data_IF_705729799525
#
_entry.id   IF_705729799525
#
_cell.length_a   1.000
_cell.length_b   1.000
_cell.length_c   1.000
_cell.angle_alpha   90.00
_cell.angle_beta   90.00
_cell.angle_gamma   90.00
#
_symmetry.space_group_name_H-M   'P 1'
#
loop_
_entity.id
_entity.type
_entity.pdbx_description
1 polymer ?
#
# COMPACT_ATOMS: atom_id res chain seq x y z
N UNK A 1 -16.09 1.80 3.03
CA UNK A 1 -14.72 1.57 2.52
C UNK A 1 -13.38 2.51 3.60
N UNK A 2 -13.01 1.23 4.99
CA UNK A 2 -11.18 2.12 5.23
C UNK A 2 -10.53 1.64 4.12
N UNK A 3 -9.94 2.60 3.71
CA UNK A 3 -8.91 2.53 2.39
C UNK A 3 -8.08 2.53 3.24
N UNK A 4 -7.03 1.11 3.08
CA UNK A 4 -5.32 1.24 2.96
C UNK A 4 -4.45 1.27 1.81
N UNK A 5 -3.72 1.44 1.78
CA UNK A 5 -2.40 1.49 0.75
C UNK A 5 -1.93 0.08 1.08
N UNK A 6 -1.36 -0.17 -0.15
CA UNK A 6 -0.42 -1.20 -0.20
C UNK A 6 1.28 -0.92 -0.29
N UNK A 7 1.91 -1.16 0.41
CA UNK A 7 3.15 -1.22 0.02
C UNK A 7 3.83 -2.23 -0.31
N UNK A 8 4.88 -2.42 -1.42
CA UNK A 8 5.69 -3.56 -1.83
C UNK A 8 6.56 -3.49 -1.73
N UNK A 9 7.35 -4.32 -0.98
CA UNK A 9 8.65 -4.53 -0.07
C UNK A 9 9.45 -5.69 -1.03
N UNK A 10 10.15 -5.48 -1.51
CA UNK A 10 11.64 -6.55 -1.67
C UNK A 10 11.92 -7.53 -0.99
N UNK A 11 11.70 -8.91 -1.98
CA UNK A 11 11.46 -10.39 -1.35
C UNK A 11 13.36 -10.31 -1.19
N UNK A 12 13.95 -10.02 -1.07
CA UNK A 12 15.34 -9.81 -0.61
C UNK A 12 15.46 -9.29 0.57
N UNK A 13 13.94 -8.55 1.33
CA UNK A 13 14.21 -8.03 2.11
C UNK A 13 14.49 -9.15 3.49
N UNK A 14 15.37 -8.67 4.44
CA UNK A 14 15.51 -9.17 5.77
C UNK A 14 14.50 -9.93 6.99
N UNK A 15 14.29 -8.20 7.03
CA UNK A 15 13.04 -7.72 7.74
C UNK A 15 12.00 -6.72 7.20
N UNK A 16 10.86 -7.34 7.11
CA UNK A 16 9.31 -6.81 6.67
C UNK A 16 9.42 -5.61 7.11
N UNK A 17 9.38 -5.25 8.49
CA UNK A 17 8.64 -3.99 9.34
C UNK A 17 10.01 -3.26 8.92
N UNK A 18 11.46 -3.22 8.95
CA UNK A 18 12.16 -2.08 8.67
C UNK A 18 12.02 -1.65 7.10
N UNK A 19 11.62 -2.68 6.48
CA UNK A 19 11.46 -2.32 4.89
C UNK A 19 10.25 -1.52 4.96
N UNK A 20 9.47 -1.87 5.51
CA UNK A 20 7.91 -1.24 5.16
C UNK A 20 8.02 0.57 5.63
N UNK A 21 8.70 0.59 6.76
CA UNK A 21 9.10 1.76 7.12
C UNK A 21 10.27 2.93 6.67
N UNK A 22 11.39 2.24 6.11
CA UNK A 22 12.30 2.93 5.26
C UNK A 22 11.64 3.23 3.63
N UNK A 23 10.45 2.68 2.94
CA UNK A 23 9.83 2.96 2.35
C UNK A 23 8.67 3.77 2.23
N UNK A 24 7.99 3.80 3.41
CA UNK A 24 7.15 5.33 3.91
C UNK A 24 7.60 6.40 4.35
N UNK A 25 8.51 6.47 5.12
CA UNK A 25 9.71 7.81 5.53
C UNK A 25 9.23 8.55 4.74
N UNK A 26 9.96 8.69 3.40
CA UNK A 26 9.73 9.67 2.37
C UNK A 26 8.46 10.38 2.33
N UNK A 27 7.48 9.70 2.26
CA UNK A 27 6.14 10.12 2.32
C UNK A 27 5.52 10.54 3.55
N UNK A 28 6.25 10.77 4.67
CA UNK A 28 5.93 11.24 5.97
C UNK A 28 5.76 12.90 5.65
N UNK A 29 4.83 13.38 6.46
CA UNK A 29 4.75 14.84 6.88
C UNK A 29 5.23 15.23 7.53
N UNK A 30 5.84 16.54 7.42
CA UNK A 30 6.61 17.36 8.19
C UNK A 30 5.90 18.91 8.33
N UNK A 31 5.26 18.82 9.38
CA UNK A 31 4.70 20.34 9.51
C UNK A 31 5.90 21.14 9.42
N UNK A 32 6.98 21.03 9.83
CA UNK A 32 7.99 21.93 9.70
C UNK A 32 8.31 22.93 8.68
N UNK A 33 7.87 22.43 7.35
CA UNK A 33 7.91 22.33 5.71
C UNK A 33 6.63 22.23 5.26
N UNK A 34 6.20 23.84 4.87
CA UNK A 34 5.09 24.23 3.93
C UNK A 34 5.39 23.46 2.37
N UNK A 35 6.26 23.09 1.54
CA UNK A 35 6.35 22.12 0.80
C UNK A 35 5.67 20.88 0.73
N UNK A 36 6.09 20.28 2.15
CA UNK A 36 5.48 19.31 2.73
C UNK A 36 4.21 19.01 2.54
N UNK A 37 3.53 19.92 3.37
CA UNK A 37 1.88 19.54 3.42
C UNK A 37 1.30 19.51 2.03
N UNK A 38 1.58 19.86 0.92
CA UNK A 38 1.17 19.57 -0.41
C UNK A 38 1.54 18.66 -0.85
N UNK A 39 2.71 17.52 -0.46
CA UNK A 39 3.33 16.70 -1.44
C UNK A 39 3.30 15.34 -0.27
N UNK A 40 3.15 15.48 0.83
CA UNK A 40 3.69 14.07 1.76
C UNK A 40 2.48 13.84 2.27
N UNK A 41 1.96 12.20 2.61
CA UNK A 41 0.88 11.61 3.42
C UNK A 41 0.32 11.51 4.13
N UNK A 42 1.38 11.34 5.48
CA UNK A 42 0.37 10.84 6.91
C UNK A 42 2.08 11.38 7.50
N UNK A 43 0.87 11.56 9.36
CA UNK A 43 1.58 11.59 9.94
C UNK A 43 2.23 10.68 11.05
N UNK A 44 1.03 9.31 11.48
CA UNK A 44 1.46 8.13 11.60
C UNK A 44 0.26 7.12 10.73
N UNK A 45 0.85 5.82 10.63
CA UNK A 45 0.36 4.72 10.08
C UNK A 45 0.51 3.39 10.77
N UNK A 46 -0.92 2.34 10.64
CA UNK A 46 -0.97 1.53 11.37
C UNK A 46 -1.51 0.29 10.95
N UNK A 47 -2.01 -0.80 11.02
CA UNK A 47 -2.11 -1.75 10.12
C UNK A 47 -3.41 -1.85 10.56
N UNK A 48 -4.81 -2.24 9.11
CA UNK A 48 -5.54 -2.78 9.43
C UNK A 48 -6.33 -3.72 9.92
N UNK A 49 -8.00 -4.03 10.19
CA UNK A 49 -7.84 -5.20 10.93
C UNK A 49 -8.58 -6.34 10.16
N UNK A 50 -8.08 -6.15 9.23
CA UNK A 50 -8.52 -7.15 7.74
C UNK A 50 -7.04 -7.86 7.61
N UNK A 51 -6.99 -9.34 7.95
CA UNK A 51 -5.50 -10.22 7.80
C UNK A 51 -5.60 -10.06 6.45
N UNK A 52 -4.21 -10.66 6.04
CA UNK A 52 -3.75 -10.92 4.97
C UNK A 52 -3.08 -12.39 5.01
N UNK A 53 -3.61 -13.53 5.42
CA UNK A 53 -2.48 -14.84 5.68
C UNK A 53 -2.07 -15.30 4.82
N UNK A 54 -1.32 -15.31 5.09
CA UNK A 54 -0.10 -16.09 3.43
C UNK A 54 1.19 -17.17 4.88
N UNK A 55 0.93 -18.26 4.87
CA UNK A 55 1.84 -19.47 5.66
C UNK A 55 2.81 -19.69 4.65
N UNK A 56 3.29 -19.13 3.66
CA UNK A 56 4.50 -19.24 3.44
C UNK A 56 5.44 -18.42 3.36
N UNK A 57 4.84 -17.09 3.44
CA UNK A 57 5.41 -15.67 4.05
C UNK A 57 5.94 -15.66 5.49
N UNK A 58 4.91 -16.54 6.24
CA UNK A 58 5.08 -16.67 8.01
C UNK A 58 6.16 -17.99 8.09
N UNK A 59 6.67 -18.63 7.31
CA UNK A 59 7.48 -19.76 7.07
C UNK A 59 8.90 -19.25 6.89
N UNK A 60 8.96 -18.09 5.66
CA UNK A 60 10.16 -17.70 5.37
C UNK A 60 10.91 -16.24 6.62
N UNK A 61 9.77 -15.69 7.18
CA UNK A 61 9.83 -14.84 8.02
C UNK A 61 9.47 -14.60 9.52
N UNK A 62 9.85 -15.90 9.86
CA UNK A 62 9.33 -16.54 11.45
C UNK A 62 9.40 -15.65 13.08
N UNK A 63 10.81 -14.87 12.47
CA UNK A 63 10.89 -13.89 13.39
C UNK A 63 10.49 -12.87 13.55
N UNK A 64 9.84 -12.35 12.40
CA UNK A 64 8.91 -10.86 12.27
C UNK A 64 7.69 -11.27 13.22
N UNK A 65 7.78 -9.84 13.61
CA UNK A 65 6.15 -9.56 14.06
C UNK A 65 4.88 -10.25 14.30
N UNK A 66 3.97 -10.64 14.57
CA UNK A 66 2.77 -11.35 14.14
C UNK A 66 2.29 -10.01 13.21
N UNK A 67 1.78 -9.39 13.73
CA UNK A 67 1.20 -7.92 13.47
C UNK A 67 1.75 -7.32 12.34
N UNK A 68 2.69 -7.65 11.39
CA UNK A 68 3.64 -7.37 10.17
C UNK A 68 3.22 -8.52 9.47
N UNK A 69 3.39 -9.93 10.05
CA UNK A 69 2.71 -11.09 8.83
C UNK A 69 1.25 -11.27 9.10
N UNK A 70 0.74 -11.18 10.07
CA UNK A 70 -0.73 -10.62 9.56
C UNK A 70 -1.65 -9.57 8.35
N UNK A 71 -0.59 -9.01 8.48
CA UNK A 71 -0.72 -7.60 7.30
C UNK A 71 0.00 -7.67 5.74
N UNK A 72 1.15 -8.96 5.81
CA UNK A 72 1.47 -9.17 4.51
C UNK A 72 1.42 -10.43 4.00
N UNK A 73 1.75 -10.46 2.65
CA UNK A 73 1.66 -11.67 1.92
C UNK A 73 2.59 -11.46 0.52
N UNK A 74 3.16 -12.58 -0.15
CA UNK A 74 3.87 -12.59 -1.41
C UNK A 74 2.87 -12.10 -2.09
N UNK A 75 2.42 -10.86 -3.22
CA UNK A 75 1.97 -10.47 -4.29
C UNK A 75 1.09 -11.29 -4.76
N UNK A 76 1.79 -12.61 -5.40
CA UNK A 76 1.48 -13.87 -5.68
C UNK A 76 -0.28 -14.71 -5.20
N UNK A 77 0.40 -14.51 -4.03
CA UNK A 77 -0.52 -14.98 -2.69
C UNK A 77 -1.75 -14.10 -2.19
N UNK A 78 -1.97 -13.00 -2.93
CA UNK A 78 -3.25 -12.30 -2.61
C UNK A 78 -4.16 -12.67 -2.88
N UNK A 79 -5.43 -12.47 -2.28
CA UNK A 79 -7.07 -12.73 -2.43
C UNK A 79 -7.23 -12.59 -3.98
N UNK A 80 -7.99 -13.26 -4.77
CA UNK A 80 -8.82 -12.83 -5.79
C UNK A 80 -9.05 -11.66 -5.86
N UNK A 81 -9.84 -10.90 -4.54
CA UNK A 81 -10.51 -10.21 -4.53
C UNK A 81 -9.78 -9.09 -3.32
N UNK A 82 -9.12 -8.27 -4.34
CA UNK A 82 -7.88 -7.17 -3.28
C UNK A 82 -8.49 -5.94 -4.20
N UNK A 83 -8.57 -4.89 -2.71
CA UNK A 83 -8.52 -3.94 -3.48
C UNK A 83 -7.67 -2.54 -2.34
N UNK A 84 -7.22 -1.64 -3.16
CA UNK A 84 -6.19 -0.72 -1.91
C UNK A 84 -6.37 0.77 -2.74
N UNK A 85 -6.46 1.56 -1.96
CA UNK A 85 -6.43 3.09 -2.63
C UNK A 85 -5.04 3.77 -2.93
N UNK A 86 -4.43 3.39 -2.99
CA UNK A 86 -3.09 3.28 -3.76
C UNK A 86 -2.05 2.46 -3.25
N UNK A 87 -0.84 2.51 -3.85
CA UNK A 87 0.25 1.43 -4.03
C UNK A 87 1.66 2.28 -3.80
N UNK A 88 2.34 2.18 -2.86
CA UNK A 88 3.96 2.47 -2.77
C UNK A 88 5.37 1.44 -3.15
N UNK A 89 5.83 1.81 -4.41
CA UNK A 89 6.99 0.53 -4.55
C UNK A 89 8.37 0.81 -4.32
N UNK A 90 8.65 -0.38 -3.85
CA UNK A 90 10.04 -0.11 -2.67
C UNK A 90 11.15 0.89 -3.01
N UNK A 91 11.46 1.49 -4.65
CA UNK A 91 11.69 2.36 -5.03
C UNK A 91 10.99 3.50 -5.83
N UNK A 92 9.91 3.37 -5.72
CA UNK A 92 9.23 3.95 -6.58
C UNK A 92 8.09 5.07 -6.21
N UNK A 93 7.50 5.70 -6.90
CA UNK A 93 6.15 6.96 -6.35
C UNK A 93 5.08 6.16 -5.48
N UNK A 94 4.79 6.89 -4.70
CA UNK A 94 3.60 6.67 -4.55
C UNK A 94 2.17 6.81 -5.51
N UNK A 95 1.49 5.56 -5.47
CA UNK A 95 0.80 5.97 -6.80
C UNK A 95 -0.62 5.94 -6.20
N UNK A 96 -1.72 6.88 -6.35
CA UNK A 96 -3.21 6.45 -6.18
C UNK A 96 -4.22 7.03 -7.25
N UNK A 97 -5.76 6.68 -6.33
CA UNK A 97 -6.68 6.78 -7.03
C UNK A 97 -6.85 8.49 -7.59
N UNK A 98 -5.66 9.46 -6.99
CA UNK A 98 -6.24 10.71 -7.49
C UNK A 98 -5.58 10.88 -8.43
N UNK A 99 -4.73 10.13 -8.91
CA UNK A 99 -3.86 9.49 -9.82
C UNK A 99 -4.09 9.63 -11.24
N UNK A 100 -5.72 8.96 -11.16
CA UNK A 100 -6.54 8.60 -12.09
C UNK A 100 -7.40 9.62 -12.14
N UNK A 101 -7.63 10.76 -11.43
CA UNK A 101 -8.52 11.80 -11.58
C UNK A 101 -9.85 11.65 -10.41
N UNK A 102 -9.62 10.31 -9.44
CA UNK A 102 -10.75 10.28 -8.36
C UNK A 102 -10.64 11.62 -7.33
N UNK A 103 -11.98 12.04 -6.86
CA UNK A 103 -12.13 13.27 -6.07
C UNK A 103 -13.37 12.72 -5.23
N UNK A 104 -13.35 13.27 -4.29
CA UNK A 104 -14.34 13.20 -3.04
C UNK A 104 -15.08 13.72 -2.88
N UNK A 105 -15.79 14.77 -3.54
CA UNK A 105 -16.22 15.54 -3.58
C UNK A 105 -17.94 15.30 -4.25
N UNK A 106 -17.84 14.74 -4.50
CA UNK A 106 -19.41 14.25 -5.40
C UNK A 106 -19.35 12.44 -6.17
N UNK A 107 -19.40 11.66 -4.60
CA UNK A 107 -19.45 10.30 -4.71
C UNK A 107 -21.14 9.91 -5.02
N UNK A 108 -21.99 9.44 -6.04
CA UNK A 108 -21.38 8.38 -6.88
C UNK A 108 -21.36 9.31 -8.14
N UNK A 109 -20.42 9.16 -8.86
CA UNK A 109 -19.84 10.03 -9.56
C UNK A 109 -19.57 8.72 -11.22
N UNK A 110 -20.08 9.18 -12.79
CA UNK A 110 -19.55 8.33 -13.94
C UNK A 110 -18.21 8.96 -13.53
N UNK A 111 -17.46 9.99 -13.53
CA UNK A 111 -16.25 10.43 -13.35
C UNK A 111 -15.26 9.75 -12.56
N UNK A 112 -15.59 9.41 -11.12
CA UNK A 112 -14.62 8.24 -10.14
C UNK A 112 -15.19 6.51 -10.64
N UNK A 113 -16.15 6.18 -11.05
CA UNK A 113 -16.41 5.18 -12.10
C UNK A 113 -14.94 4.75 -13.17
N UNK A 114 -15.12 6.00 -13.90
CA UNK A 114 -13.71 5.70 -14.57
C UNK A 114 -12.32 5.51 -14.30
N UNK A 115 -12.56 6.99 -13.34
CA UNK A 115 -11.12 6.82 -12.37
C UNK A 115 -10.80 5.50 -11.47
N UNK A 116 -11.89 4.98 -11.04
CA UNK A 116 -11.59 3.51 -10.56
C UNK A 116 -10.97 2.15 -11.99
N UNK A 117 -11.79 2.49 -12.69
CA UNK A 117 -11.25 0.96 -13.55
C UNK A 117 -10.16 1.82 -14.60
N UNK A 118 -9.80 2.59 -14.82
CA UNK A 118 -8.10 2.78 -14.61
C UNK A 118 -7.40 2.84 -13.43
N UNK A 119 -6.92 3.02 -12.45
CA UNK A 119 -6.72 2.40 -10.90
C UNK A 119 -6.73 0.83 -11.21
N UNK A 120 -7.68 -0.07 -10.96
CA UNK A 120 -7.46 -1.13 -11.44
C UNK A 120 -6.76 -1.90 -12.22
N UNK A 121 -7.21 -1.31 -13.31
CA UNK A 121 -6.61 -1.75 -14.54
C UNK A 121 -5.15 -1.95 -14.49
N UNK A 122 -4.26 0.00 -14.09
CA UNK A 122 -2.97 -0.11 -13.57
C UNK A 122 -2.65 -0.57 -12.41
N UNK A 123 -3.39 -1.01 -11.42
CA UNK A 123 -2.86 -1.90 -10.16
C UNK A 123 -2.59 -3.35 -10.65
N UNK A 124 -3.41 -4.01 -11.05
CA UNK A 124 -2.92 -5.06 -11.47
C UNK A 124 -1.80 -5.91 -12.47
N UNK A 125 -1.58 -4.58 -13.23
CA UNK A 125 -0.37 -4.62 -13.89
C UNK A 125 1.16 -4.61 -12.86
N UNK A 126 -0.05 -3.35 -11.91
CA UNK A 126 1.46 -3.43 -11.01
C UNK A 126 1.83 -4.37 -10.09
N UNK A 127 0.78 -5.28 -9.58
CA UNK A 127 0.87 -6.40 -8.98
C UNK A 127 1.60 -7.22 -9.74
N UNK A 128 1.59 -7.70 -10.90
CA UNK A 128 1.74 -8.59 -11.82
C UNK A 128 3.31 -8.16 -12.54
N UNK A 129 4.00 -7.25 -12.22
CA UNK A 129 5.02 -6.88 -12.29
C UNK A 129 5.85 -7.36 -11.21
N UNK A 130 5.22 -7.30 -9.76
CA UNK A 130 5.52 -7.24 -8.66
C UNK A 130 5.53 -8.72 -7.93
N UNK A 131 4.95 -9.92 -8.57
CA UNK A 131 4.82 -11.25 -8.07
C UNK A 131 5.32 -12.06 -7.18
N UNK A 132 6.44 -11.53 -7.24
CA UNK A 132 7.21 -12.09 -6.13
C UNK A 132 7.81 -11.49 -5.47
N UNK A 133 7.58 -10.23 -4.91
CA UNK A 133 7.57 -9.36 -3.85
C UNK A 133 6.92 -9.77 -2.81
N UNK A 134 6.64 -9.01 -1.66
CA UNK A 134 6.14 -8.87 -0.51
C UNK A 134 4.75 -7.62 -0.60
N UNK A 135 3.51 -7.90 0.00
CA UNK A 135 2.57 -7.09 -0.36
C UNK A 135 2.08 -6.55 1.01
N UNK A 136 2.80 -5.23 1.81
CA UNK A 136 1.75 -5.12 3.21
C UNK A 136 1.10 -3.96 3.20
N UNK A 137 0.22 -4.58 3.95
CA UNK A 137 -0.87 -3.07 4.17
C UNK A 137 -0.95 -2.32 5.04
N UNK A 138 -1.25 -0.81 5.01
CA UNK A 138 -1.07 0.07 6.00
C UNK A 138 -2.48 1.37 5.48
N UNK A 139 -2.86 1.51 6.80
CA UNK A 139 -3.60 2.85 6.59
C UNK A 139 -2.67 4.07 7.14
N UNK A 140 -2.50 4.99 6.43
CA UNK A 140 -2.23 5.90 6.62
C UNK A 140 -2.99 7.44 7.10
N UNK A 141 -2.35 8.36 8.22
CA UNK A 141 -3.45 9.51 8.43
C UNK A 141 -2.35 10.43 8.93
N UNK A 142 -3.33 11.43 8.69
CA UNK A 142 -2.75 12.83 8.88
C UNK A 142 -3.39 14.10 9.67
#
# INVERSE_FOLDING_TARGET
MRSHITVIIPNSSEDIYSSLKRILEPYRLDEDNIKSIRSRHWDYWYFPSENLIDEELRSDYSEDDSEILNNSCYVRNLPEIYYTSGVILPNGPWIDLQDFGWRMLREPSSQNGRAWGKWQNNFHRLLDQHKEHICTQVICHS
#
